data_IF_758504080893
#
_entry.id   IF_758504080893
#
_cell.length_a   1.000
_cell.length_b   1.000
_cell.length_c   1.000
_cell.angle_alpha   90.00
_cell.angle_beta   90.00
_cell.angle_gamma   90.00
#
_symmetry.space_group_name_H-M   'P 1'
#
loop_
_entity.id
_entity.type
_entity.pdbx_description
1 polymer ?
#
# COMPACT_ATOMS: atom_id res chain seq x y z
N UNK A 1 4.16 26.37 8.55
CA UNK A 1 3.85 26.66 10.38
C UNK A 1 2.55 25.84 10.65
N UNK A 2 1.79 25.41 10.02
CA UNK A 2 -0.02 24.68 10.24
C UNK A 2 0.55 23.28 10.71
N UNK A 3 1.54 22.72 9.53
CA UNK A 3 1.90 21.31 9.44
C UNK A 3 1.90 20.54 10.50
N UNK A 4 3.18 21.59 11.04
CA UNK A 4 4.09 21.15 11.97
C UNK A 4 2.58 20.77 13.47
N UNK A 5 1.85 21.81 13.87
CA UNK A 5 1.12 21.17 14.94
C UNK A 5 -0.09 19.99 14.40
N UNK A 6 -0.35 19.88 13.35
CA UNK A 6 -1.40 18.93 12.64
C UNK A 6 -0.53 17.35 13.70
N UNK A 7 1.04 17.19 13.13
CA UNK A 7 1.27 16.10 13.55
C UNK A 7 1.55 16.06 15.12
N UNK A 8 1.70 16.86 15.52
CA UNK A 8 2.07 16.65 17.10
C UNK A 8 0.87 16.04 17.77
N UNK A 9 -0.72 16.90 17.47
CA UNK A 9 -1.95 16.51 17.94
C UNK A 9 -2.48 14.81 17.73
N UNK A 10 -1.91 14.30 16.48
CA UNK A 10 -2.08 13.00 15.94
C UNK A 10 -0.96 12.43 16.75
N UNK A 11 -0.42 13.02 16.89
CA UNK A 11 0.83 11.64 17.68
C UNK A 11 0.13 11.82 19.67
N UNK A 12 0.11 12.77 19.95
CA UNK A 12 -0.88 13.21 21.73
C UNK A 12 -1.63 11.87 21.26
N UNK A 13 -3.05 12.31 20.46
CA UNK A 13 -4.03 11.62 20.07
C UNK A 13 -4.11 10.09 20.06
N UNK A 14 -2.95 9.44 19.54
CA UNK A 14 -2.65 8.23 19.08
C UNK A 14 -1.75 7.40 20.84
N UNK A 15 -0.99 8.27 20.96
CA UNK A 15 -0.61 8.14 22.58
C UNK A 15 -1.68 8.04 23.69
N UNK A 16 -2.74 9.19 23.39
CA UNK A 16 -3.75 8.43 24.39
C UNK A 16 -4.64 7.72 24.32
N UNK A 17 -4.66 7.22 23.14
CA UNK A 17 -6.08 5.50 22.57
C UNK A 17 -4.63 4.89 22.95
N UNK A 18 -3.78 4.32 23.06
CA UNK A 18 -2.69 3.63 23.23
C UNK A 18 -2.95 3.25 25.50
N UNK A 19 -2.80 4.67 26.03
CA UNK A 19 -2.59 4.75 27.25
C UNK A 19 -3.86 4.44 28.06
N UNK A 20 -5.05 4.79 27.57
CA UNK A 20 -6.55 4.66 28.19
C UNK A 20 -7.53 4.57 26.94
N UNK A 21 -7.18 2.97 26.32
CA UNK A 21 -8.43 2.76 25.32
C UNK A 21 -9.45 2.11 25.05
N UNK A 22 -9.94 2.53 26.31
CA UNK A 22 -11.61 2.23 26.57
C UNK A 22 -12.00 3.22 27.55
N UNK A 23 -13.43 3.57 27.23
CA UNK A 23 -14.42 4.44 28.19
C UNK A 23 -14.68 5.66 27.24
N UNK A 24 -15.60 6.94 28.02
CA UNK A 24 -15.94 7.65 27.21
C UNK A 24 -15.36 8.67 26.45
N UNK A 25 -14.06 9.14 26.80
CA UNK A 25 -13.14 9.81 26.54
C UNK A 25 -12.35 9.27 25.35
N UNK A 26 -12.27 7.87 25.20
CA UNK A 26 -11.75 7.26 24.07
C UNK A 26 -12.64 6.88 23.22
N UNK A 27 -13.95 6.87 23.30
CA UNK A 27 -14.71 6.66 22.24
C UNK A 27 -15.55 7.73 21.69
N UNK A 28 -15.04 9.28 22.58
CA UNK A 28 -14.70 10.60 21.67
C UNK A 28 -13.88 10.75 20.81
N UNK A 29 -12.77 10.30 21.42
CA UNK A 29 -10.91 10.39 20.79
C UNK A 29 -11.65 9.74 18.92
N UNK A 30 -11.78 8.78 19.17
CA UNK A 30 -12.21 7.62 18.06
C UNK A 30 -13.03 8.62 16.91
N UNK A 31 -14.24 8.82 17.92
CA UNK A 31 -14.55 9.67 16.69
C UNK A 31 -14.45 10.97 15.82
N UNK A 32 -13.93 11.54 16.75
CA UNK A 32 -13.26 12.71 16.18
C UNK A 32 -12.13 12.51 15.06
N UNK A 33 -11.54 11.25 15.64
CA UNK A 33 -10.35 10.72 14.74
C UNK A 33 -11.34 10.56 12.90
N UNK A 34 -12.46 9.62 13.41
CA UNK A 34 -13.33 9.28 11.89
C UNK A 34 -13.69 10.32 11.20
N UNK A 35 -14.64 11.47 11.98
CA UNK A 35 -15.16 12.48 11.40
C UNK A 35 -14.22 13.80 10.75
N UNK A 36 -12.84 13.70 11.25
CA UNK A 36 -12.35 14.57 10.64
C UNK A 36 -11.69 13.96 9.37
N UNK A 37 -11.61 12.58 9.17
CA UNK A 37 -11.23 12.07 7.89
C UNK A 37 -12.66 11.92 6.75
N UNK A 38 -13.62 11.21 7.25
CA UNK A 38 -15.00 11.76 6.71
C UNK A 38 -15.12 13.11 6.17
N UNK A 39 -14.77 14.36 6.98
CA UNK A 39 -14.84 15.46 6.34
C UNK A 39 -14.53 15.78 4.95
N UNK A 40 -13.14 15.29 5.35
CA UNK A 40 -11.52 15.58 4.31
C UNK A 40 -11.92 14.88 3.26
N UNK A 41 -12.79 13.61 3.41
CA UNK A 41 -13.38 12.77 2.10
C UNK A 41 -14.10 13.34 1.13
N UNK A 42 -15.52 14.62 2.38
CA UNK A 42 -16.71 14.91 1.24
C UNK A 42 -16.03 16.03 1.11
N UNK A 43 -15.43 16.99 1.77
CA UNK A 43 -14.65 18.00 0.73
C UNK A 43 -14.25 17.68 -0.99
N UNK A 44 -14.00 16.47 -1.30
CA UNK A 44 -14.25 16.41 -2.01
C UNK A 44 -15.32 16.34 -3.34
N UNK A 45 -14.83 16.40 -4.73
CA UNK A 45 -16.14 16.36 -5.47
C UNK A 45 -16.83 15.23 -5.62
N UNK A 46 -17.76 14.98 -6.01
CA UNK A 46 -18.99 14.06 -5.15
C UNK A 46 -18.39 12.64 -5.92
N UNK A 47 -18.21 12.73 -7.32
CA UNK A 47 -17.33 11.52 -8.08
C UNK A 47 -15.94 11.43 -7.59
N UNK A 48 -15.37 11.62 -7.17
CA UNK A 48 -13.68 11.75 -6.81
C UNK A 48 -13.58 11.77 -5.04
N UNK A 49 -15.12 11.27 -4.70
CA UNK A 49 -15.15 10.75 -3.18
C UNK A 49 -14.96 9.26 -3.10
N UNK A 50 -14.02 8.92 -2.01
CA UNK A 50 -13.45 7.42 -1.94
C UNK A 50 -14.20 6.86 -0.77
N UNK A 51 -15.62 6.85 -1.00
CA UNK A 51 -16.39 5.94 -0.21
C UNK A 51 -15.57 4.15 0.22
N UNK A 52 -15.02 3.96 -0.77
CA UNK A 52 -14.74 2.43 -0.35
C UNK A 52 -13.97 2.47 0.89
N UNK A 53 -12.55 3.64 0.69
CA UNK A 53 -11.79 3.62 1.61
C UNK A 53 -11.99 4.14 3.41
N UNK A 54 -13.35 5.10 3.14
CA UNK A 54 -13.66 5.33 4.08
C UNK A 54 -14.71 3.89 4.66
N UNK A 55 -15.26 3.46 4.17
CA UNK A 55 -16.37 2.37 4.59
C UNK A 55 -15.03 1.60 5.30
N UNK A 56 -13.60 1.47 4.80
CA UNK A 56 -12.75 0.18 5.37
C UNK A 56 -12.22 0.56 6.46
N UNK A 57 -12.50 2.16 6.72
CA UNK A 57 -11.81 2.68 7.87
C UNK A 57 -12.46 2.94 8.97
N UNK A 58 -14.57 2.72 8.93
CA UNK A 58 -15.45 2.75 9.95
C UNK A 58 -15.02 1.12 10.43
N UNK A 59 -15.27 0.11 9.15
CA UNK A 59 -15.15 -1.13 9.58
C UNK A 59 -13.72 -1.88 10.83
N UNK A 60 -12.51 -1.40 9.95
CA UNK A 60 -11.70 -1.36 11.15
C UNK A 60 -11.78 -0.57 12.28
N UNK A 61 -12.39 0.53 12.89
CA UNK A 61 -12.72 0.91 13.88
C UNK A 61 -13.93 -0.02 14.54
N UNK A 62 -14.95 0.20 14.28
CA UNK A 62 -16.00 -0.71 14.60
C UNK A 62 -15.47 -2.20 15.46
N UNK A 63 -14.26 -2.92 14.81
CA UNK A 63 -13.97 -3.94 14.41
C UNK A 63 -12.58 -3.80 15.67
N UNK A 64 -12.01 -2.70 15.72
CA UNK A 64 -10.67 -2.70 17.21
C UNK A 64 -11.79 -1.80 18.08
N UNK A 65 -13.04 -1.06 18.51
CA UNK A 65 -13.56 -0.78 19.12
C UNK A 65 -14.31 -2.32 20.23
N UNK A 66 -15.03 -3.13 19.04
CA UNK A 66 -15.59 -4.34 19.73
C UNK A 66 -14.61 -5.48 20.19
N UNK A 67 -13.47 -5.35 19.40
CA UNK A 67 -12.50 -6.34 20.70
C UNK A 67 -11.79 -5.54 21.99
N UNK A 68 -12.22 -4.29 22.04
CA UNK A 68 -11.77 -3.47 22.80
C UNK A 68 -13.03 -3.80 24.24
N UNK A 69 -14.05 -3.09 23.77
CA UNK A 69 -15.36 -2.90 24.88
C UNK A 69 -16.86 -3.32 23.58
N UNK A 70 -16.88 -4.79 23.99
CA UNK A 70 -18.42 -4.72 22.75
C UNK A 70 -19.58 -4.37 23.34
N UNK A 71 -19.94 -4.00 24.50
CA UNK A 71 -20.78 -2.86 24.89
C UNK A 71 -20.65 -1.34 24.80
N UNK A 72 -19.26 -0.86 24.07
CA UNK A 72 -19.47 0.58 23.74
C UNK A 72 -20.52 0.92 23.06
N UNK A 73 -21.34 2.22 23.58
CA UNK A 73 -22.09 2.69 22.51
C UNK A 73 -21.97 3.38 21.03
N UNK A 74 -20.67 3.72 20.96
CA UNK A 74 -19.95 4.01 20.02
C UNK A 74 -20.23 3.44 18.48
N UNK A 75 -20.41 2.00 19.03
CA UNK A 75 -20.49 0.77 17.89
C UNK A 75 -21.88 1.18 17.00
N UNK A 76 -22.62 1.07 17.80
CA UNK A 76 -23.99 1.48 17.14
C UNK A 76 -24.00 3.05 16.21
N UNK A 77 -23.34 3.66 16.75
CA UNK A 77 -23.17 5.38 15.99
C UNK A 77 -22.28 5.15 15.37
N UNK A 78 -21.42 4.17 14.85
CA UNK A 78 -20.15 4.49 13.42
C UNK A 78 -20.88 3.26 12.66
N UNK A 79 -21.73 2.18 13.16
CA UNK A 79 -22.34 1.53 11.66
C UNK A 79 -23.63 2.10 10.97
N UNK A 80 -24.51 3.20 11.91
CA UNK A 80 -25.09 4.11 11.41
C UNK A 80 -24.57 5.16 10.25
N UNK A 81 -23.78 5.29 10.60
CA UNK A 81 -22.61 6.87 9.62
C UNK A 81 -22.40 5.99 8.49
N UNK A 82 -21.61 4.62 8.85
CA UNK A 82 -21.10 3.94 7.80
C UNK A 82 -22.08 3.46 6.86
N UNK A 83 -23.01 2.86 7.59
CA UNK A 83 -24.41 2.37 6.41
C UNK A 83 -25.27 3.57 5.74
N UNK A 84 -25.12 4.75 6.27
CA UNK A 84 -25.21 5.99 5.86
C UNK A 84 -24.51 6.57 4.65
N UNK A 85 -23.11 6.41 4.79
CA UNK A 85 -22.20 6.90 3.86
C UNK A 85 -22.12 5.55 3.00
N UNK A 86 -22.84 4.08 2.78
CA UNK A 86 -22.46 3.05 1.62
C UNK A 86 -23.88 3.37 1.11
N UNK A 87 -24.70 4.04 1.51
CA UNK A 87 -26.11 4.30 0.82
C UNK A 87 -26.22 5.44 -0.29
N UNK A 88 -24.86 6.60 0.28
CA UNK A 88 -24.61 7.41 -0.38
C UNK A 88 -23.50 6.98 -1.72
N UNK A 89 -22.98 5.84 -1.53
CA UNK A 89 -22.34 5.55 -2.25
C UNK A 89 -22.93 4.76 -3.41
N UNK A 90 -23.51 4.24 -3.09
CA UNK A 90 -24.68 3.31 -3.76
C UNK A 90 -25.75 4.28 -4.72
N UNK A 91 -25.91 5.53 -4.00
CA UNK A 91 -26.48 6.53 -5.18
C UNK A 91 -26.05 7.09 -6.32
N UNK A 92 -24.46 7.11 -5.76
CA UNK A 92 -24.09 7.92 -6.49
C UNK A 92 -22.94 6.84 -7.87
N UNK A 93 -23.98 5.40 -7.60
CA UNK A 93 -23.43 4.66 -9.06
C UNK A 93 -23.75 4.61 -10.42
N UNK A 94 -25.12 4.95 -10.75
CA UNK A 94 -25.85 5.11 -11.54
C UNK A 94 -24.96 6.39 -12.37
N UNK A 95 -24.42 7.28 -11.85
CA UNK A 95 -23.93 9.19 -11.98
C UNK A 95 -22.38 8.43 -12.47
N UNK A 96 -21.72 7.40 -12.24
CA UNK A 96 -20.47 6.92 -11.97
C UNK A 96 -20.36 6.00 -13.44
N UNK A 97 -21.20 5.53 -13.40
CA UNK A 97 -21.16 4.27 -14.51
C UNK A 97 -21.37 5.26 -15.83
N UNK A 98 -22.68 6.55 -16.01
CA UNK A 98 -22.19 7.08 -16.99
C UNK A 98 -21.62 8.09 -17.35
N UNK A 99 -20.85 8.43 -16.21
CA UNK A 99 -19.40 9.41 -17.08
C UNK A 99 -18.23 8.28 -17.36
N UNK A 100 -18.29 6.66 -16.88
CA UNK A 100 -17.18 5.71 -17.51
C UNK A 100 -18.17 5.92 -18.77
N UNK A 101 -19.20 6.04 -19.32
CA UNK A 101 -19.62 5.22 -20.47
C UNK A 101 -19.31 6.40 -21.49
N UNK A 102 -19.20 8.06 -21.13
CA UNK A 102 -19.37 9.18 -21.65
C UNK A 102 -17.45 8.81 -22.32
N UNK A 103 -16.64 8.05 -21.67
CA UNK A 103 -15.32 8.00 -21.82
C UNK A 103 -14.28 9.02 -22.06
N UNK A 104 -14.94 10.12 -20.69
CA UNK A 104 -13.78 10.91 -20.72
C UNK A 104 -13.59 11.10 -18.86
N UNK A 105 -12.95 10.40 -18.09
CA UNK A 105 -12.45 10.72 -16.70
C UNK A 105 -10.75 11.14 -16.72
N UNK A 106 -10.68 11.01 -15.67
CA UNK A 106 -9.24 11.24 -14.85
C UNK A 106 -8.53 10.28 -14.07
N UNK A 107 -7.67 9.68 -13.57
CA UNK A 107 -7.16 8.94 -12.83
C UNK A 107 -7.70 8.92 -11.98
N UNK A 108 -7.51 9.66 -11.01
CA UNK A 108 -8.15 9.62 -9.60
C UNK A 108 -9.99 9.45 -9.54
N UNK A 109 -10.97 9.51 -10.80
CA UNK A 109 -12.06 8.74 -11.20
C UNK A 109 -11.73 6.93 -10.96
N UNK A 110 -11.11 6.61 -11.46
CA UNK A 110 -10.75 5.45 -12.09
C UNK A 110 -10.49 4.61 -10.98
N UNK A 111 -9.30 5.43 -9.72
CA UNK A 111 -9.15 4.88 -8.45
C UNK A 111 -10.46 4.82 -7.63
N UNK A 112 -11.38 6.48 -7.42
CA UNK A 112 -12.44 5.80 -6.53
C UNK A 112 -13.21 5.08 -6.98
N UNK A 113 -13.22 4.99 -8.49
CA UNK A 113 -14.62 4.15 -8.72
C UNK A 113 -14.32 2.25 -8.19
N UNK A 114 -13.15 2.05 -8.18
CA UNK A 114 -12.80 0.89 -7.91
C UNK A 114 -12.55 0.66 -6.76
N UNK A 115 -12.52 1.69 -5.75
CA UNK A 115 -12.61 1.66 -4.39
C UNK A 115 -13.93 1.73 -3.66
N UNK A 116 -15.27 2.12 -4.55
CA UNK A 116 -16.37 2.79 -4.46
C UNK A 116 -17.19 1.20 -4.95
N UNK A 117 -17.11 0.86 -5.55
CA UNK A 117 -17.66 -0.62 -6.21
C UNK A 117 -16.85 -1.52 -6.81
N UNK A 118 -16.20 -1.91 -5.74
CA UNK A 118 -15.51 -3.08 -6.06
C UNK A 118 -15.91 -4.59 -6.69
N UNK A 119 -17.18 -4.70 -6.89
CA UNK A 119 -18.21 -5.81 -7.15
C UNK A 119 -18.88 -5.37 -8.25
N UNK A 120 -18.44 -3.95 -9.16
CA UNK A 120 -19.47 -3.89 -10.58
C UNK A 120 -19.00 -4.40 -11.31
N UNK A 121 -19.78 -5.00 -12.71
CA UNK A 121 -19.62 -5.43 -13.51
C UNK A 121 -18.24 -4.68 -14.44
N UNK A 122 -18.66 -3.34 -14.09
CA UNK A 122 -17.47 -2.39 -14.97
C UNK A 122 -15.77 -2.73 -14.40
N UNK A 123 -15.74 -3.43 -13.49
CA UNK A 123 -14.45 -3.74 -13.07
C UNK A 123 -13.51 -3.91 -13.46
N UNK A 124 -13.57 -4.94 -14.48
CA UNK A 124 -12.45 -5.51 -15.41
C UNK A 124 -11.96 -4.79 -16.38
N UNK A 125 -12.85 -3.91 -16.96
CA UNK A 125 -12.76 -2.91 -18.06
C UNK A 125 -12.03 -1.34 -17.44
N UNK A 126 -12.58 -1.07 -16.08
CA UNK A 126 -11.65 0.24 -15.20
C UNK A 126 -10.71 -0.15 -15.08
N UNK A 127 -10.38 -0.96 -14.53
CA UNK A 127 -9.17 -1.77 -13.81
C UNK A 127 -8.00 -1.89 -15.06
N UNK A 128 -8.55 -2.13 -16.21
CA UNK A 128 -7.75 -2.37 -17.37
C UNK A 128 -7.71 -1.12 -17.88
N UNK A 129 -8.00 0.38 -17.89
CA UNK A 129 -7.91 1.70 -18.01
C UNK A 129 -7.17 2.25 -17.24
N UNK A 130 -7.05 2.06 -15.77
CA UNK A 130 -6.60 2.47 -15.14
C UNK A 130 -4.95 1.97 -15.20
N UNK A 131 -4.95 0.51 -15.55
CA UNK A 131 -3.58 0.01 -15.84
C UNK A 131 -2.98 0.31 -16.77
N UNK A 132 -3.71 1.10 -18.36
CA UNK A 132 -3.07 1.53 -19.04
C UNK A 132 -2.80 3.29 -18.59
N UNK A 133 -3.14 3.56 -17.81
CA UNK A 133 -3.41 5.11 -17.52
C UNK A 133 -1.82 5.26 -16.75
N UNK A 134 -1.27 3.94 -15.50
CA UNK A 134 -0.22 3.95 -14.83
C UNK A 134 0.84 3.27 -15.35
N UNK A 135 0.57 2.43 -16.55
CA UNK A 135 1.82 2.40 -17.18
C UNK A 135 2.52 3.25 -18.45
N UNK A 136 1.76 4.06 -18.45
CA UNK A 136 2.03 5.61 -19.22
C UNK A 136 2.71 6.40 -18.17
N UNK A 137 2.96 6.25 -16.93
CA UNK A 137 3.52 7.13 -15.89
C UNK A 137 4.90 6.16 -15.25
N UNK A 138 5.67 6.75 -14.31
CA UNK A 138 6.35 5.92 -13.31
C UNK A 138 5.68 4.81 -12.17
N UNK A 139 4.12 4.57 -12.23
CA UNK A 139 3.75 3.49 -11.59
C UNK A 139 3.57 2.11 -12.26
N UNK A 140 4.67 1.74 -12.26
CA UNK A 140 4.47 0.27 -13.59
C UNK A 140 4.00 -0.57 -12.51
N UNK A 141 4.37 -0.77 -11.43
CA UNK A 141 3.88 -1.76 -10.33
C UNK A 141 2.49 -1.89 -9.85
N UNK A 142 2.03 -0.42 -9.95
CA UNK A 142 0.58 -0.40 -9.90
C UNK A 142 -0.30 -0.52 -11.31
N UNK A 143 0.18 -0.42 -12.22
CA UNK A 143 -0.03 -0.84 -13.56
C UNK A 143 -0.78 -2.58 -13.55
N UNK A 144 0.70 -3.31 -13.05
CA UNK A 144 0.89 -4.45 -13.10
C UNK A 144 -0.52 -5.29 -12.18
N UNK A 145 -0.88 -4.68 -10.99
CA UNK A 145 -1.84 -5.06 -9.81
C UNK A 145 -3.38 -4.50 -10.80
N UNK A 146 -3.04 -3.63 -11.54
CA UNK A 146 -4.76 -3.44 -12.47
C UNK A 146 -4.73 -4.30 -13.67
N UNK A 147 -3.72 -4.44 -13.79
CA UNK A 147 -3.92 -5.75 -15.27
C UNK A 147 -4.31 -7.06 -14.99
N UNK A 148 -3.65 -7.36 -13.89
CA UNK A 148 -4.28 -8.60 -12.74
C UNK A 148 -5.45 -8.51 -12.44
N UNK A 149 -5.60 -7.64 -11.77
CA UNK A 149 -7.27 -6.93 -11.58
C UNK A 149 -8.22 -7.49 -12.59
N UNK A 150 -7.63 -6.66 -13.93
CA UNK A 150 -8.59 -7.19 -15.24
C UNK A 150 -8.94 -8.56 -15.65
N UNK A 151 -7.40 -9.41 -15.62
CA UNK A 151 -7.11 -10.31 -15.92
C UNK A 151 -8.18 -11.77 -15.20
N UNK A 152 -8.32 -10.97 -14.00
CA UNK A 152 -9.28 -12.27 -13.21
C UNK A 152 -10.33 -12.44 -13.46
N UNK A 153 -11.15 -11.58 -14.45
CA UNK A 153 -12.51 -11.53 -15.33
C UNK A 153 -12.64 -12.93 -16.17
N UNK A 154 -10.87 -13.24 -16.45
CA UNK A 154 -11.00 -14.05 -17.86
C UNK A 154 -10.26 -13.92 -18.53
N UNK A 155 -9.48 -14.65 -19.51
CA UNK A 155 -8.26 -14.08 -20.29
C UNK A 155 -8.90 -14.43 -21.53
N UNK A 156 -10.54 -14.84 -21.53
CA UNK A 156 -10.91 -14.65 -23.08
C UNK A 156 -11.98 -13.25 -23.31
N UNK A 157 -12.22 -12.59 -21.56
CA UNK A 157 -12.59 -11.20 -22.11
C UNK A 157 -12.27 -10.37 -22.77
N UNK A 158 -12.29 -9.32 -23.35
CA UNK A 158 -12.32 -8.30 -23.76
C UNK A 158 -10.64 -7.74 -23.07
N UNK A 159 -11.36 -7.24 -21.62
CA UNK A 159 -10.69 -6.69 -21.00
C UNK A 159 -9.60 -7.62 -20.41
N UNK A 160 -9.10 -8.87 -20.30
CA UNK A 160 -8.66 -9.79 -19.75
C UNK A 160 -7.66 -9.92 -21.00
N UNK A 161 -7.90 -10.13 -22.23
CA UNK A 161 -6.87 -10.42 -23.46
C UNK A 161 -6.07 -9.21 -23.44
N UNK A 162 -6.70 -7.78 -23.00
CA UNK A 162 -5.93 -6.71 -22.90
C UNK A 162 -5.08 -6.31 -22.05
N UNK A 163 -5.78 -6.88 -20.80
CA UNK A 163 -4.30 -6.50 -20.03
C UNK A 163 -3.40 -7.74 -19.53
N UNK A 164 -3.56 -8.70 -20.27
CA UNK A 164 -2.67 -10.19 -20.25
C UNK A 164 -1.37 -9.27 -21.58
N UNK A 165 -1.93 -8.28 -23.00
CA UNK A 165 -1.30 -7.84 -23.41
C UNK A 165 -0.47 -6.83 -22.90
N UNK A 166 -0.88 -6.11 -22.44
CA UNK A 166 -0.52 -5.34 -21.52
C UNK A 166 0.67 -5.24 -20.45
N UNK A 167 0.50 -6.81 -19.67
CA UNK A 167 1.71 -7.41 -18.72
C UNK A 167 2.70 -7.79 -19.68
N UNK A 168 2.70 -8.86 -21.24
CA UNK A 168 3.60 -9.24 -21.43
C UNK A 168 4.61 -8.15 -22.51
N UNK A 169 3.71 -6.94 -22.62
CA UNK A 169 4.02 -5.62 -23.28
C UNK A 169 5.44 -5.01 -21.68
N UNK A 170 4.88 -5.33 -20.41
CA UNK A 170 5.48 -4.26 -19.40
C UNK A 170 6.49 -5.43 -18.87
N UNK A 171 6.69 -6.39 -19.04
CA UNK A 171 6.98 -7.11 -18.44
C UNK A 171 8.96 -7.12 -18.13
N UNK A 172 9.25 -6.89 -19.33
CA UNK A 172 10.94 -6.87 -19.92
C UNK A 172 11.22 -5.66 -19.36
N UNK A 173 10.70 -4.23 -18.61
CA UNK A 173 10.99 -3.50 -18.22
C UNK A 173 10.52 -3.22 -16.91
N UNK A 174 9.98 -4.48 -16.33
CA UNK A 174 10.07 -3.92 -14.43
C UNK A 174 11.13 -3.48 -13.97
N UNK A 175 11.19 -3.12 -13.08
CA UNK A 175 12.26 -3.24 -12.27
C UNK A 175 12.02 -3.04 -10.27
N UNK A 176 10.56 -3.61 -10.43
CA UNK A 176 9.79 -4.19 -9.29
C UNK A 176 9.95 -5.52 -9.00
N UNK A 177 10.96 -6.06 -7.60
CA UNK A 177 11.07 -7.54 -7.36
C UNK A 177 9.63 -8.28 -7.38
N UNK A 178 8.99 -6.98 -6.61
CA UNK A 178 7.17 -7.98 -6.37
C UNK A 178 6.36 -8.26 -7.02
N UNK A 179 6.44 -7.09 -7.86
CA UNK A 179 5.80 -6.90 -9.23
C UNK A 179 6.19 -7.89 -10.26
N UNK A 180 7.22 -8.59 -10.66
CA UNK A 180 7.95 -9.64 -10.88
C UNK A 180 7.76 -10.77 -10.85
N UNK A 181 8.09 -11.01 -9.56
CA UNK A 181 7.47 -12.36 -8.57
C UNK A 181 6.00 -12.67 -8.74
N UNK A 182 4.89 -11.40 -9.06
CA UNK A 182 3.81 -12.25 -8.75
C UNK A 182 3.10 -12.53 -10.33
N UNK A 183 4.06 -11.72 -11.42
CA UNK A 183 3.93 -12.15 -12.70
C UNK A 183 4.44 -13.77 -12.94
N UNK A 184 5.89 -13.82 -12.64
CA UNK A 184 6.41 -15.39 -12.38
C UNK A 184 5.42 -16.33 -11.84
N UNK A 185 4.42 -16.35 -10.81
CA UNK A 185 3.54 -17.00 -10.08
C UNK A 185 2.16 -17.03 -10.77
N UNK A 186 2.16 -16.70 -12.06
CA UNK A 186 0.89 -16.86 -12.38
C UNK A 186 0.92 -18.09 -13.52
N UNK A 187 -0.49 -18.55 -13.61
CA UNK A 187 -0.42 -19.88 -13.81
C UNK A 187 -0.61 -19.82 -16.35
N UNK A 188 -2.16 -18.66 -15.82
CA UNK A 188 -2.61 -18.43 -17.13
C UNK A 188 -1.84 -18.25 -17.96
N UNK A 189 -0.55 -18.05 -18.12
CA UNK A 189 0.09 -17.34 -19.09
C UNK A 189 1.53 -18.22 -19.21
N UNK A 190 2.13 -19.12 -19.05
CA UNK A 190 3.23 -19.61 -19.27
C UNK A 190 4.24 -18.69 -19.89
N UNK A 191 4.16 -17.98 -20.93
CA UNK A 191 4.94 -17.30 -21.43
C UNK A 191 5.42 -16.12 -20.46
N UNK A 192 4.42 -15.45 -20.43
CA UNK A 192 4.23 -14.39 -19.25
C UNK A 192 5.22 -14.46 -17.88
N UNK A 193 4.73 -15.86 -17.53
CA UNK A 193 5.34 -16.75 -16.34
C UNK A 193 7.00 -16.78 -16.32
N UNK A 194 7.60 -17.07 -17.61
CA UNK A 194 8.65 -17.15 -17.87
C UNK A 194 9.38 -15.79 -18.52
N UNK A 195 8.90 -14.68 -18.96
CA UNK A 195 9.17 -13.92 -19.42
C UNK A 195 9.80 -13.30 -17.36
N UNK A 196 8.80 -12.98 -16.82
CA UNK A 196 8.78 -12.31 -15.41
C UNK A 196 10.00 -13.07 -14.86
N UNK A 197 9.78 -14.54 -14.88
CA UNK A 197 10.84 -14.72 -13.71
C UNK A 197 12.65 -14.85 -14.60
N UNK A 198 12.56 -14.74 -15.93
CA UNK A 198 13.77 -13.92 -16.55
C UNK A 198 14.07 -12.86 -16.05
N UNK A 199 13.55 -12.12 -16.12
CA UNK A 199 13.81 -10.62 -15.42
C UNK A 199 14.09 -10.61 -14.17
N UNK A 200 13.09 -11.21 -13.58
CA UNK A 200 13.28 -11.23 -11.62
C UNK A 200 14.28 -11.82 -11.62
N UNK A 201 15.08 -12.90 -12.04
CA UNK A 201 16.48 -13.51 -11.94
C UNK A 201 17.71 -12.38 -12.35
N UNK A 202 17.97 -11.53 -13.32
CA UNK A 202 18.42 -10.79 -14.15
C UNK A 202 18.49 -9.24 -12.72
N UNK A 203 17.34 -9.12 -11.98
CA UNK A 203 17.37 -8.30 -10.72
C UNK A 203 17.70 -8.37 -9.43
N UNK A 204 17.34 -9.52 -8.86
CA UNK A 204 17.04 -10.26 -7.77
C UNK A 204 18.69 -10.09 -6.82
N UNK A 205 19.71 -10.06 -7.82
CA UNK A 205 21.23 -9.77 -7.23
C UNK A 205 21.71 -8.29 -7.06
N UNK A 206 20.76 -7.63 -7.99
CA UNK A 206 21.69 -6.03 -8.14
C UNK A 206 20.60 -5.05 -8.08
N UNK A 207 19.55 -5.31 -7.56
CA UNK A 207 18.80 -3.78 -6.84
C UNK A 207 19.67 -3.21 -5.91
N UNK A 208 18.90 -1.91 -5.67
CA UNK A 208 19.63 -0.49 -5.60
C UNK A 208 19.07 -0.58 -3.75
N UNK A 209 17.77 -1.06 -3.99
CA UNK A 209 17.05 -0.08 -2.89
C UNK A 209 16.81 -1.33 -1.63
N UNK A 210 16.98 -1.17 -0.50
CA UNK A 210 16.64 -2.22 0.52
C UNK A 210 15.40 -2.28 0.71
N UNK A 211 14.43 -1.05 0.76
CA UNK A 211 13.45 -1.01 0.57
C UNK A 211 12.76 -2.46 -0.46
N UNK A 212 12.82 -2.64 -2.05
CA UNK A 212 12.23 -3.78 -2.88
C UNK A 212 12.85 -4.63 -2.06
N UNK A 213 13.94 -4.94 -1.71
CA UNK A 213 14.85 -5.89 -1.57
C UNK A 213 13.51 -6.61 0.03
N UNK A 214 13.48 -5.57 0.97
CA UNK A 214 12.39 -6.19 1.86
C UNK A 214 10.84 -6.33 1.74
N UNK A 215 10.56 -5.76 0.80
CA UNK A 215 9.13 -5.86 0.69
C UNK A 215 9.08 -7.54 -0.34
N UNK A 216 9.88 -7.18 -0.84
CA UNK A 216 10.17 -8.67 -2.02
C UNK A 216 9.72 -10.22 -0.58
N UNK A 217 11.22 -9.95 0.47
CA UNK A 217 10.71 -10.75 0.60
C UNK A 217 9.74 -11.26 1.87
N UNK A 218 8.86 -9.76 2.54
CA UNK A 218 8.32 -10.04 3.00
C UNK A 218 6.98 -10.85 2.56
N UNK A 219 6.79 -10.45 0.92
CA UNK A 219 5.66 -11.04 0.18
C UNK A 219 5.87 -12.71 -0.52
N UNK A 220 7.47 -12.87 -0.46
CA UNK A 220 7.57 -14.46 -0.83
C UNK A 220 9.39 -14.35 0.06
N UNK A 221 8.69 -15.13 1.30
CA UNK A 221 9.95 -15.37 1.98
C UNK A 221 10.32 -16.87 1.63
N UNK A 222 9.82 -17.59 1.43
CA UNK A 222 10.12 -19.23 0.45
C UNK A 222 10.37 -18.92 -1.41
N UNK A 223 10.49 -17.50 -1.43
CA UNK A 223 10.42 -17.42 -3.31
C UNK A 223 11.85 -17.99 -3.77
N UNK A 224 12.19 -18.39 -4.91
CA UNK A 224 12.93 -19.05 -5.45
C UNK A 224 14.59 -17.93 -5.72
N UNK A 225 14.31 -17.07 -5.71
CA UNK A 225 15.06 -16.02 -5.30
C UNK A 225 15.31 -15.78 -3.92
N UNK A 226 14.14 -15.61 -2.94
CA UNK A 226 14.76 -15.45 -1.39
C UNK A 226 15.66 -15.48 -1.27
N UNK A 227 16.55 -16.44 -1.32
CA UNK A 227 18.19 -16.85 -0.76
C UNK A 227 18.97 -15.49 -1.61
N UNK A 228 19.03 -14.88 -2.93
CA UNK A 228 19.54 -14.10 -3.54
C UNK A 228 19.63 -12.96 -3.32
N UNK A 229 18.19 -12.64 -2.57
CA UNK A 229 17.49 -10.97 -2.84
C UNK A 229 18.36 -10.83 -1.22
N UNK A 230 18.11 -12.01 -0.26
CA UNK A 230 18.81 -11.69 1.58
C UNK A 230 20.41 -11.51 1.04
N UNK A 231 20.82 -12.04 0.81
CA UNK A 231 22.33 -11.73 0.02
C UNK A 231 22.53 -10.62 -0.29
N UNK A 232 21.74 -9.80 -1.48
CA UNK A 232 22.25 -8.70 -1.92
C UNK A 232 21.82 -7.79 -0.60
N UNK A 233 20.33 -8.01 0.09
CA UNK A 233 19.66 -7.14 0.65
C UNK A 233 21.17 -6.92 2.04
N UNK A 234 21.46 -8.34 2.60
CA UNK A 234 22.83 -7.59 3.46
C UNK A 234 23.79 -7.22 2.81
N UNK A 235 24.34 -6.96 1.91
CA UNK A 235 25.21 -6.21 0.85
C UNK A 235 24.99 -4.81 1.27
N UNK A 236 23.71 -4.65 1.07
CA UNK A 236 22.98 -3.24 1.04
C UNK A 236 23.23 -2.43 2.55
N UNK A 237 22.86 -3.47 3.39
CA UNK A 237 22.51 -2.76 4.88
C UNK A 237 24.04 -2.87 5.28
N UNK A 238 24.50 -3.83 5.15
CA UNK A 238 26.80 -3.39 5.51
C UNK A 238 26.91 -2.52 5.28
N UNK A 239 27.12 -2.01 3.39
CA UNK A 239 27.77 -0.56 2.60
C UNK A 239 26.84 0.44 3.80
N UNK A 240 25.33 0.71 3.50
CA UNK A 240 24.74 1.48 4.98
C UNK A 240 25.51 1.94 6.08
N UNK A 241 25.87 0.60 6.74
CA UNK A 241 26.38 0.26 8.30
C UNK A 241 28.17 1.19 7.78
N UNK A 242 28.75 1.18 6.77
CA UNK A 242 30.11 1.86 6.65
C UNK A 242 29.55 3.31 6.43
N UNK A 243 28.49 3.71 6.21
CA UNK A 243 27.92 4.84 5.71
C UNK A 243 27.80 5.88 7.39
N UNK A 244 27.13 4.85 8.40
CA UNK A 244 26.88 5.38 9.67
C UNK A 244 28.26 5.56 10.49
N UNK A 245 28.96 4.73 10.57
CA UNK A 245 30.35 4.32 10.52
C UNK A 245 31.42 5.74 10.23
N UNK A 246 31.15 6.30 9.16
CA UNK A 246 31.73 7.90 8.60
C UNK A 246 30.64 8.80 9.05
N UNK A 247 29.77 8.74 9.06
CA UNK A 247 28.94 9.69 9.45
C UNK A 247 29.23 10.60 11.23
N UNK A 248 29.24 9.28 11.70
CA UNK A 248 29.70 9.51 12.93
C UNK A 248 31.33 9.93 13.47
N UNK A 249 31.79 9.55 12.42
CA UNK A 249 33.61 9.89 12.61
C UNK A 249 34.01 11.42 12.10
N UNK A 250 32.71 12.19 11.24
CA UNK A 250 32.77 13.17 10.96
C UNK A 250 31.45 14.31 11.68
N UNK A 251 31.12 13.72 12.69
CA UNK A 251 30.11 14.48 13.48
C UNK A 251 28.51 14.77 13.05
N UNK A 252 28.40 14.09 11.66
CA UNK A 252 26.99 14.33 11.45
C UNK A 252 25.85 13.34 11.81
N UNK A 253 25.94 13.31 13.06
CA UNK A 253 24.86 12.51 13.74
C UNK A 253 23.43 12.40 13.29
N UNK A 254 23.07 13.44 12.27
CA UNK A 254 21.76 13.18 11.82
C UNK A 254 21.62 12.43 10.78
N UNK A 255 22.72 12.24 9.79
CA UNK A 255 23.01 11.26 8.46
C UNK A 255 22.93 10.16 9.13
N UNK A 256 23.63 9.92 10.00
CA UNK A 256 24.18 8.61 11.03
C UNK A 256 22.86 7.68 11.20
N UNK A 257 22.17 8.59 12.05
CA UNK A 257 20.28 8.29 12.43
C UNK A 257 19.63 7.80 10.88
N UNK A 258 19.24 8.85 10.24
CA UNK A 258 18.67 8.58 8.98
C UNK A 258 19.29 7.23 8.58
N UNK A 259 20.02 6.73 8.02
CA UNK A 259 20.75 5.22 7.91
C UNK A 259 20.30 4.42 8.65
N UNK A 260 20.86 4.58 10.36
CA UNK A 260 20.44 3.50 11.58
C UNK A 260 18.90 3.07 11.06
N UNK A 261 17.99 4.02 10.79
CA UNK A 261 16.30 3.65 10.66
C UNK A 261 16.36 3.17 9.41
N UNK A 262 16.59 3.69 8.16
CA UNK A 262 16.80 2.85 7.00
C UNK A 262 16.98 0.99 7.06
N UNK A 263 18.25 0.74 7.72
CA UNK A 263 19.00 -0.27 7.90
C UNK A 263 17.47 -1.31 9.13
N UNK A 264 16.99 -0.41 9.94
CA UNK A 264 16.22 -1.32 11.15
C UNK A 264 15.03 -1.37 10.54
N UNK A 265 14.55 -0.47 9.30
CA UNK A 265 13.12 -0.60 9.33
C UNK A 265 13.38 -1.72 7.85
N UNK A 266 13.84 -1.77 7.10
CA UNK A 266 13.88 -2.49 5.88
C UNK A 266 15.04 -3.43 5.76
N UNK A 267 15.99 -3.69 6.77
CA UNK A 267 16.79 -5.16 7.17
C UNK A 267 16.75 -5.66 8.39
N UNK A 268 15.89 -5.56 9.00
CA UNK A 268 16.06 -5.85 10.94
C UNK A 268 16.39 -7.01 10.77
N UNK A 269 16.61 -8.24 10.46
CA UNK A 269 17.44 -9.21 10.61
C UNK A 269 19.05 -9.58 9.98
N UNK A 270 19.16 -8.30 9.49
CA UNK A 270 20.51 -8.35 8.85
C UNK A 270 21.96 -8.25 9.77
N UNK A 271 22.86 -9.12 9.86
CA UNK A 271 23.98 -9.22 10.64
C UNK A 271 24.37 -7.00 11.18
N UNK A 272 23.67 -5.94 9.81
CA UNK A 272 24.48 -4.86 10.16
C UNK A 272 23.30 -4.29 10.80
N UNK A 273 21.87 -4.34 11.11
CA UNK A 273 20.56 -4.28 11.83
C UNK A 273 21.40 -5.16 13.29
N UNK A 274 21.97 -5.96 13.39
CA UNK A 274 22.50 -7.19 14.55
C UNK A 274 23.43 -6.15 15.28
N UNK A 275 24.74 -5.78 15.26
CA UNK A 275 25.80 -4.80 15.14
C UNK A 275 25.71 -3.48 15.47
N UNK A 276 24.75 -3.20 14.98
CA UNK A 276 23.56 -1.87 15.44
C UNK A 276 23.04 -1.93 16.85
N UNK A 277 22.42 -3.25 16.96
CA UNK A 277 21.49 -3.52 18.34
C UNK A 277 22.17 -3.51 19.39
N UNK A 278 23.61 -4.55 19.09
CA UNK A 278 24.34 -4.69 19.99
C UNK A 278 25.30 -3.33 20.57
N UNK A 279 25.45 -2.50 19.72
CA UNK A 279 26.01 -0.92 20.04
C UNK A 279 25.09 -0.05 21.14
N UNK A 280 23.58 -0.37 20.85
CA UNK A 280 22.38 0.54 21.68
C UNK A 280 22.79 -0.26 22.50
N UNK A 281 22.96 -1.75 22.78
CA UNK A 281 22.48 -2.37 24.20
C UNK A 281 24.14 -2.17 24.92
N UNK A 282 24.01 -1.50 25.74
CA UNK A 282 25.00 -1.15 27.06
C UNK A 282 25.48 0.24 27.40
N UNK A 283 25.35 0.40 28.49
CA UNK A 283 25.67 0.03 29.96
C UNK A 283 24.29 -0.04 31.01
N UNK A 284 24.11 -0.64 31.78
CA UNK A 284 23.51 -0.76 32.95
C UNK A 284 23.89 0.45 33.98
#
# INVERSE_FOLDING_TARGET
GQAAGSDGALLVEAMALTAWPRGAEADRLRLERIHRRRDAALEKVQLSRDYGALLARYEREIEDVLALDPGSSLIASLRGERDALAAESEALYPSARKTWQEGVYETAFLESYLSNWPAAPEVPDIALALGEAYGRTARQADAVAMFLRAAQAGPETGAGREAMRGLRNLAPSLDQLTALAELAGQTQDPALAELAAGRLKELAGTFADLAAGAAYLQKFPDGEFAATVTARLNVLADNLYGEVLLYQSVGDHVRAIDRIQKILTHAPSSPAAQKLLDKVVLPA
#
